data_IF_567393893828
#
_entry.id   IF_567393893828
#
_cell.length_a   1.000
_cell.length_b   1.000
_cell.length_c   1.000
_cell.angle_alpha   90.00
_cell.angle_beta   90.00
_cell.angle_gamma   90.00
#
_symmetry.space_group_name_H-M   'P 1'
#
loop_
_entity.id
_entity.type
_entity.pdbx_description
1 polymer ?
#
# COMPACT_ATOMS: atom_id res chain seq x y z
N UNK A 1 -6.04 -7.19 13.58
CA UNK A 1 -5.38 -7.97 14.23
C UNK A 1 -3.87 -7.04 15.13
N UNK A 2 -2.94 -6.94 13.86
CA UNK A 2 -1.60 -6.09 14.55
C UNK A 2 -1.52 -4.64 14.98
N UNK A 3 -2.23 -4.40 13.46
CA UNK A 3 -2.69 -2.45 13.85
C UNK A 3 -3.77 -2.17 15.22
N UNK A 4 -4.97 -3.13 15.31
CA UNK A 4 -5.93 -2.79 15.82
C UNK A 4 -5.17 -3.08 17.45
N UNK A 5 -4.08 -3.87 17.30
CA UNK A 5 -3.54 -3.89 18.80
C UNK A 5 -2.81 -2.55 19.15
N UNK A 6 -1.94 -1.96 18.26
CA UNK A 6 -1.36 -0.71 18.37
C UNK A 6 -2.34 0.42 19.05
N UNK A 7 -3.58 0.53 17.83
CA UNK A 7 -4.13 1.17 18.64
C UNK A 7 -5.26 1.33 19.76
N UNK A 8 -5.43 0.29 19.90
CA UNK A 8 -6.64 -0.15 21.10
C UNK A 8 -5.22 -0.32 22.38
N UNK A 9 -4.22 -0.95 22.60
CA UNK A 9 -3.72 -1.40 23.78
C UNK A 9 -2.28 -0.10 23.54
N UNK A 10 -2.35 -0.22 22.96
CA UNK A 10 -0.38 1.03 23.12
C UNK A 10 -0.94 2.37 22.68
N UNK A 11 -2.26 3.01 22.30
CA UNK A 11 -2.68 4.23 21.94
C UNK A 11 -1.72 5.06 20.91
N UNK A 12 -1.44 4.00 20.03
CA UNK A 12 -0.40 5.23 18.97
C UNK A 12 -1.61 5.88 17.82
N UNK A 13 -0.78 7.58 17.78
CA UNK A 13 -1.80 8.31 17.42
C UNK A 13 -2.09 8.44 15.79
N UNK A 14 -0.70 7.20 15.35
CA UNK A 14 -0.54 7.70 13.87
C UNK A 14 -0.17 6.15 13.42
N UNK A 15 -0.96 5.83 12.28
CA UNK A 15 -0.56 4.72 11.52
C UNK A 15 0.14 5.24 10.15
N UNK A 16 1.25 4.52 9.52
CA UNK A 16 1.48 5.16 8.44
C UNK A 16 2.08 3.73 7.53
N UNK A 17 1.45 3.77 6.23
CA UNK A 17 1.86 2.93 4.89
C UNK A 17 2.57 2.97 4.60
N UNK A 18 3.86 2.47 4.76
CA UNK A 18 5.32 3.08 4.21
C UNK A 18 5.69 1.93 2.79
N UNK A 19 5.51 2.44 1.32
CA UNK A 19 5.90 1.66 0.36
C UNK A 19 7.23 2.24 0.30
N UNK A 20 8.23 1.52 -0.77
CA UNK A 20 9.45 1.87 -1.12
C UNK A 20 9.68 1.71 -2.68
N UNK A 21 11.30 2.83 -3.19
CA UNK A 21 11.45 2.25 -4.24
C UNK A 21 11.46 1.33 -4.85
N UNK A 22 11.30 0.79 -6.33
CA UNK A 22 11.92 -1.00 -6.93
C UNK A 22 11.47 -2.19 -6.29
N UNK A 23 9.92 -1.93 -5.62
CA UNK A 23 9.45 -3.01 -5.07
C UNK A 23 9.55 -4.11 -5.62
N UNK A 24 9.75 -5.26 -5.98
CA UNK A 24 9.51 -6.18 -6.43
C UNK A 24 8.80 -7.06 -6.16
N UNK A 25 7.71 -6.92 -5.14
CA UNK A 25 6.42 -7.41 -5.13
C UNK A 25 5.46 -6.80 -6.53
N UNK A 26 5.59 -5.53 -6.29
CA UNK A 26 4.80 -4.54 -7.35
C UNK A 26 5.18 -4.82 -8.70
N UNK A 27 6.80 -4.71 -9.27
CA UNK A 27 7.24 -5.43 -10.10
C UNK A 27 6.73 -6.74 -10.60
N UNK A 28 6.66 -7.75 -9.65
CA UNK A 28 6.09 -8.96 -10.35
C UNK A 28 4.22 -9.14 -10.51
N UNK A 29 3.91 -7.97 -9.83
CA UNK A 29 2.16 -7.56 -9.91
C UNK A 29 2.13 -6.82 -11.57
N UNK A 30 2.76 -6.13 -11.74
CA UNK A 30 3.01 -5.53 -13.21
C UNK A 30 3.36 -6.39 -14.47
N UNK A 31 3.97 -7.94 -14.23
CA UNK A 31 4.41 -8.32 -15.24
C UNK A 31 2.98 -9.21 -15.37
N UNK A 32 2.49 -9.84 -14.19
CA UNK A 32 1.28 -10.62 -14.08
C UNK A 32 -0.21 -9.75 -14.83
N UNK A 33 -0.55 -8.61 -14.39
CA UNK A 33 -1.34 -7.69 -15.28
C UNK A 33 -0.91 -7.50 -16.73
N UNK A 34 -0.15 -6.96 -17.10
CA UNK A 34 0.63 -6.48 -18.58
C UNK A 34 1.07 -7.68 -19.48
N UNK A 35 1.84 -8.47 -18.58
CA UNK A 35 2.55 -9.66 -19.61
C UNK A 35 1.42 -11.35 -19.58
N UNK A 36 0.65 -11.25 -18.54
CA UNK A 36 -0.07 -12.36 -18.04
C UNK A 36 1.03 -13.62 -17.41
N UNK A 37 2.02 -12.98 -16.54
CA UNK A 37 3.02 -14.12 -15.72
C UNK A 37 2.48 -14.79 -14.79
N UNK A 38 2.57 -15.82 -15.06
CA UNK A 38 2.32 -16.95 -13.57
C UNK A 38 3.54 -17.14 -12.98
N UNK A 39 3.14 -17.06 -11.45
CA UNK A 39 4.02 -16.98 -10.68
C UNK A 39 3.93 -18.01 -9.93
N UNK A 40 5.43 -19.17 -8.81
CA UNK A 40 5.37 -20.10 -8.73
C UNK A 40 4.35 -19.99 -7.26
N UNK A 41 4.08 -21.15 -6.44
CA UNK A 41 3.78 -21.24 -5.46
C UNK A 41 2.82 -20.33 -4.82
N UNK A 42 3.06 -19.62 -3.53
CA UNK A 42 2.43 -18.82 -2.67
C UNK A 42 2.47 -17.19 -3.02
N UNK A 43 3.17 -16.75 -4.70
CA UNK A 43 3.57 -15.81 -5.14
C UNK A 43 1.76 -14.84 -5.71
N UNK A 44 1.67 -15.90 -6.25
CA UNK A 44 -0.16 -15.44 -6.69
C UNK A 44 -1.04 -14.33 -5.89
N UNK A 45 -0.79 -15.23 -4.47
CA UNK A 45 -1.68 -14.95 -3.61
C UNK A 45 -1.13 -13.64 -2.62
N UNK A 46 0.51 -13.00 -2.97
CA UNK A 46 0.74 -12.01 -2.39
C UNK A 46 0.73 -10.90 -3.78
N UNK A 47 0.70 -10.62 -4.74
CA UNK A 47 0.35 -10.36 -5.94
C UNK A 47 -1.33 -9.89 -6.10
N UNK A 48 -2.06 -10.71 -6.13
CA UNK A 48 -3.30 -10.25 -6.05
C UNK A 48 -3.96 -9.42 -5.21
N UNK A 49 -3.29 -9.18 -4.05
CA UNK A 49 -3.44 -7.69 -3.25
C UNK A 49 -2.64 -6.89 -3.79
N UNK A 50 -1.83 -6.77 -4.69
CA UNK A 50 -1.44 -5.70 -5.38
C UNK A 50 -2.00 -4.89 -6.74
N UNK A 51 -2.35 -6.06 -7.24
CA UNK A 51 -2.95 -6.21 -8.96
C UNK A 51 -4.08 -4.73 -8.53
N UNK A 52 -5.16 -4.14 -7.94
CA UNK A 52 -5.45 -3.63 -8.60
C UNK A 52 -4.70 -2.05 -8.06
N UNK A 53 -3.89 -2.34 -7.51
CA UNK A 53 -2.97 -0.87 -7.72
C UNK A 53 -2.20 -0.59 -9.49
N UNK A 54 -1.99 -1.82 -9.31
CA UNK A 54 -1.36 -1.80 -10.95
C UNK A 54 -2.23 -1.31 -11.91
N UNK A 55 -3.29 -2.13 -12.05
CA UNK A 55 -4.68 -1.73 -12.63
C UNK A 55 -4.89 -0.26 -12.71
N UNK A 56 -5.31 0.18 -11.88
CA UNK A 56 -5.75 1.44 -11.83
C UNK A 56 -4.42 2.75 -12.36
N UNK A 57 -2.99 2.28 -11.66
CA UNK A 57 -2.05 2.88 -12.16
C UNK A 57 -1.56 3.34 -13.55
N UNK A 58 -1.48 1.73 -14.04
CA UNK A 58 -1.57 1.47 -15.75
C UNK A 58 -3.14 2.18 -16.33
N UNK A 59 -4.23 2.29 -16.14
CA UNK A 59 -5.11 3.01 -16.83
C UNK A 59 -4.89 4.51 -16.83
N UNK A 60 -4.18 5.06 -16.06
CA UNK A 60 -3.77 6.41 -16.33
C UNK A 60 -2.32 6.76 -17.09
N UNK A 61 -1.80 5.52 -18.02
CA UNK A 61 -0.93 6.22 -19.27
C UNK A 61 0.43 6.43 -18.53
N UNK A 62 1.09 6.38 -17.21
CA UNK A 62 2.19 6.70 -16.19
C UNK A 62 3.57 6.69 -17.40
N UNK A 63 4.10 7.85 -16.94
CA UNK A 63 5.60 7.68 -17.73
C UNK A 63 6.93 6.49 -17.26
N UNK A 64 6.44 6.31 -15.61
CA UNK A 64 6.97 5.26 -15.36
C UNK A 64 5.93 4.67 -14.41
N UNK A 65 5.16 2.87 -15.12
CA UNK A 65 4.29 2.45 -14.44
C UNK A 65 4.69 1.68 -12.95
N UNK A 66 6.19 1.19 -12.97
CA UNK A 66 6.27 1.41 -11.41
C UNK A 66 6.01 2.04 -9.83
N UNK A 67 6.86 3.60 -10.62
CA UNK A 67 6.45 4.52 -9.13
C UNK A 67 4.96 4.44 -9.14
N UNK A 68 4.26 4.43 -10.48
CA UNK A 68 2.85 4.98 -10.00
C UNK A 68 2.61 4.25 -9.68
N UNK A 69 2.49 2.64 -10.13
CA UNK A 69 2.12 1.50 -8.85
C UNK A 69 2.63 1.50 -7.37
N UNK A 70 3.53 1.61 -7.29
CA UNK A 70 3.79 1.84 -5.38
C UNK A 70 2.75 3.23 -4.76
N UNK A 71 2.78 4.16 -5.62
CA UNK A 71 2.20 4.79 -5.05
C UNK A 71 0.85 4.75 -4.62
N UNK A 72 0.12 3.67 -6.13
CA UNK A 72 -1.12 3.82 -6.05
C UNK A 72 -1.78 2.34 -4.77
N UNK A 73 -0.42 1.65 -4.76
CA UNK A 73 -0.68 0.43 -3.46
C UNK A 73 -0.97 1.18 -1.94
N UNK A 74 0.26 2.21 -1.77
CA UNK A 74 0.42 2.66 -0.37
C UNK A 74 -1.18 3.44 -0.36
N UNK A 75 -1.55 4.45 -1.49
CA UNK A 75 -3.07 4.97 -1.34
C UNK A 75 -4.02 3.93 -1.56
N UNK A 76 -3.92 3.33 -1.64
CA UNK A 76 -4.79 1.83 -1.27
C UNK A 76 -5.14 1.16 -0.26
N UNK A 77 -3.74 1.38 0.50
CA UNK A 77 -3.58 0.37 1.83
C UNK A 77 -4.26 1.92 2.60
N UNK A 78 -3.51 3.22 2.71
CA UNK A 78 -3.83 3.86 3.65
C UNK A 78 -5.98 3.79 3.43
N UNK A 79 -6.61 4.12 2.34
CA UNK A 79 -8.02 3.65 2.28
C UNK A 79 -8.64 2.58 3.15
N UNK A 80 -7.43 1.62 2.38
CA UNK A 80 -7.96 0.05 3.63
C UNK A 80 -8.53 0.68 4.60
N UNK A 81 -6.81 1.03 5.40
CA UNK A 81 -7.22 1.32 6.57
C UNK A 81 -8.53 1.96 7.54
N UNK A 82 -8.54 2.75 6.21
CA UNK A 82 -9.20 4.15 6.61
C UNK A 82 -10.78 3.52 7.09
N UNK A 83 -11.28 2.18 5.94
CA UNK A 83 -12.48 1.98 6.35
C UNK A 83 -12.52 0.34 7.25
N UNK A 84 -11.22 0.19 8.09
CA UNK A 84 -10.91 -0.85 8.92
C UNK A 84 -11.57 -1.38 10.07
N UNK A 85 -12.95 -1.82 9.75
CA UNK A 85 -14.25 -2.04 11.05
C UNK A 85 -13.77 -3.00 12.11
N UNK A 86 -14.17 -2.75 12.69
CA UNK A 86 -14.54 -1.98 13.45
C UNK A 86 -13.89 -0.82 14.75
N UNK A 87 -12.24 -0.97 15.07
CA UNK A 87 -11.73 -0.54 15.68
C UNK A 87 -10.74 0.77 14.65
N UNK A 88 -10.37 0.77 13.99
CA UNK A 88 -9.64 1.70 13.36
C UNK A 88 -10.64 2.62 12.57
N UNK A 89 -11.77 2.01 11.84
CA UNK A 89 -12.71 3.10 11.47
C UNK A 89 -13.28 4.36 12.58
N UNK A 90 -13.45 3.44 14.22
CA UNK A 90 -13.98 4.35 14.97
C UNK A 90 -12.79 5.14 15.49
N UNK A 91 -11.97 4.97 15.70
CA UNK A 91 -11.07 5.47 16.17
C UNK A 91 -10.29 6.87 15.10
N UNK A 92 -10.64 6.48 13.81
CA UNK A 92 -10.56 7.46 12.79
C UNK A 92 -11.75 8.82 13.45
N UNK A 93 -12.71 8.34 13.43
CA UNK A 93 -13.86 9.34 13.00
C UNK A 93 -13.78 10.05 14.70
N UNK A 94 -13.40 9.63 15.69
CA UNK A 94 -13.04 9.92 17.11
C UNK A 94 -11.73 10.90 17.43
N UNK A 95 -11.29 10.87 16.11
CA UNK A 95 -9.67 12.00 15.99
C UNK A 95 -8.51 10.64 16.78
N UNK A 96 -9.11 9.47 17.33
CA UNK A 96 -8.00 9.40 18.11
C UNK A 96 -6.61 8.60 17.29
N UNK A 97 -6.43 8.58 16.27
CA UNK A 97 -5.89 8.26 15.22
C UNK A 97 -5.63 9.15 13.61
N UNK A 98 -4.36 9.01 13.23
CA UNK A 98 -4.45 9.36 11.64
C UNK A 98 -3.84 8.31 10.79
N UNK A 99 -4.28 8.53 9.52
CA UNK A 99 -3.56 7.83 8.63
C UNK A 99 -2.79 8.38 7.66
N UNK A 100 -1.57 8.19 7.70
CA UNK A 100 -0.55 8.44 6.28
C UNK A 100 -0.22 7.68 5.11
N UNK A 101 0.21 8.04 4.21
CA UNK A 101 0.75 7.32 3.15
C UNK A 101 2.33 8.02 2.84
N UNK A 102 3.50 7.14 2.47
CA UNK A 102 4.54 7.52 1.91
C UNK A 102 4.89 6.42 1.25
N UNK A 103 6.61 7.13 0.84
CA UNK A 103 7.06 6.35 -0.41
C UNK A 103 8.67 6.37 -0.24
N UNK A 104 9.49 5.29 0.75
CA UNK A 104 11.07 5.32 1.09
C UNK A 104 11.58 5.35 -0.79
N UNK A 105 12.29 6.12 -1.15
CA UNK A 105 13.46 6.15 -1.80
C UNK A 105 14.48 5.43 -1.24
N UNK A 106 15.06 4.06 -2.00
CA UNK A 106 16.34 3.23 -1.38
C UNK A 106 17.49 3.72 -1.57
N UNK A 107 17.71 4.42 -2.71
CA UNK A 107 18.72 5.00 -2.90
C UNK A 107 19.52 6.56 -2.30
N UNK A 108 18.19 7.07 -1.45
CA UNK A 108 18.86 8.28 -1.51
C UNK A 108 18.06 8.28 0.36
N UNK A 109 17.39 7.53 0.84
CA UNK A 109 16.81 7.68 2.18
C UNK A 109 16.18 8.23 2.56
N UNK A 110 15.03 8.87 1.65
CA UNK A 110 14.32 10.03 1.93
C UNK A 110 13.08 9.27 2.11
N UNK A 111 12.03 9.55 2.31
CA UNK A 111 10.79 9.63 2.50
C UNK A 111 9.82 10.62 2.05
N UNK A 112 8.84 10.51 0.48
CA UNK A 112 7.86 11.28 0.25
C UNK A 112 6.66 10.98 0.58
N UNK A 113 5.66 12.33 1.41
CA UNK A 113 4.53 11.87 1.68
C UNK A 113 3.81 11.77 -0.05
N UNK A 114 2.26 11.16 0.48
CA UNK A 114 1.69 10.83 -0.77
C UNK A 114 0.18 10.93 -0.53
#
# INVERSE_FOLDING_TARGET
ASLEYAVHFLGVPLLMVLGHSDCGAVGAAIKVVTERAELPGHLPELVKAIEPAVIAAHGRHPGDLLAAAIEENVRLNVMRLIDDAPILSDALATKKIAVSGGVYDLATGKVSLI
#
